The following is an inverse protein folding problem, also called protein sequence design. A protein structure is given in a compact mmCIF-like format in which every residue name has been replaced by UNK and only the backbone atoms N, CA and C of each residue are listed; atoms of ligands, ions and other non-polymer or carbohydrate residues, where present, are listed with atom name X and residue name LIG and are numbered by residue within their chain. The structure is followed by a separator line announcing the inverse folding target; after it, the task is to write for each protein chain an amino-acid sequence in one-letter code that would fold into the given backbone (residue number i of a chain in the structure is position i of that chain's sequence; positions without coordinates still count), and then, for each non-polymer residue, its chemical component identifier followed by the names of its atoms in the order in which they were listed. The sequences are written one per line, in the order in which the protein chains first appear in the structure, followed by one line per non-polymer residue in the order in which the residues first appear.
data_IF_104040912185
#
_entry.id   IF_104040912185
#
_cell.length_a   1.000
_cell.length_b   1.000
_cell.length_c   1.000
_cell.angle_alpha   90.00
_cell.angle_beta   90.00
_cell.angle_gamma   90.00
#
_symmetry.space_group_name_H-M   'P 1'
#
loop_
_entity.id
_entity.type
_entity.pdbx_description
1 polymer ?
#
# COMPACT_ATOMS: atom_id res chain seq x y z
N UNK A 1 -23.55 -29.21 -34.53
CA UNK A 1 -23.95 -28.77 -33.01
C UNK A 1 -23.80 -27.85 -32.92
N UNK A 2 -23.56 -26.33 -32.88
CA UNK A 2 -22.71 -25.17 -32.72
C UNK A 2 -22.56 -25.75 -30.97
N UNK A 3 -21.31 -25.58 -30.08
CA UNK A 3 -21.66 -25.81 -28.30
C UNK A 3 -22.89 -24.81 -27.89
N UNK A 4 -23.43 -25.01 -26.90
CA UNK A 4 -24.20 -24.09 -25.94
C UNK A 4 -23.54 -22.73 -25.46
N UNK A 5 -24.16 -21.82 -25.99
CA UNK A 5 -24.01 -20.33 -25.37
C UNK A 5 -23.46 -20.34 -24.08
N UNK A 6 -22.15 -20.05 -23.41
CA UNK A 6 -21.95 -19.98 -22.42
C UNK A 6 -23.11 -19.13 -21.52
N UNK A 7 -23.86 -19.65 -20.41
CA UNK A 7 -24.87 -18.71 -19.70
C UNK A 7 -24.58 -17.06 -19.49
N UNK A 8 -25.22 -16.55 -19.48
CA UNK A 8 -25.03 -14.71 -19.37
C UNK A 8 -24.09 -14.78 -17.75
N UNK A 9 -23.36 -14.74 -17.43
CA UNK A 9 -22.44 -14.27 -16.78
C UNK A 9 -23.15 -13.22 -15.21
N UNK A 10 -23.76 -13.00 -14.57
CA UNK A 10 -24.17 -12.17 -13.67
C UNK A 10 -23.19 -10.81 -13.18
N UNK A 11 -23.44 -10.08 -13.32
CA UNK A 11 -23.08 -8.53 -13.17
C UNK A 11 -23.30 -7.85 -11.71
N UNK A 12 -22.06 -7.74 -10.99
CA UNK A 12 -22.40 -7.27 -9.29
C UNK A 12 -21.88 -6.00 -9.28
N UNK A 13 -21.13 -5.67 -9.91
CA UNK A 13 -20.71 -4.54 -9.88
C UNK A 13 -19.75 -3.48 -10.66
N UNK A 14 -20.84 -3.18 -11.78
CA UNK A 14 -20.91 -2.42 -13.20
C UNK A 14 -20.02 -1.25 -12.65
N UNK A 15 -19.45 -0.51 -13.93
CA UNK A 15 -18.91 0.67 -13.68
C UNK A 15 -19.96 1.90 -13.73
N UNK A 16 -19.92 2.96 -13.08
CA UNK A 16 -20.69 3.83 -12.86
C UNK A 16 -20.81 4.81 -14.14
N UNK A 17 -21.61 5.04 -14.81
CA UNK A 17 -22.00 6.00 -16.39
C UNK A 17 -21.37 7.12 -15.80
N UNK A 18 -21.30 7.96 -14.72
CA UNK A 18 -20.41 9.52 -14.45
C UNK A 18 -19.03 9.13 -13.96
N UNK A 19 -18.31 7.76 -13.84
CA UNK A 19 -17.25 7.64 -13.60
C UNK A 19 -16.76 7.34 -15.07
N UNK A 20 -17.41 6.59 -15.43
CA UNK A 20 -16.48 5.79 -16.78
C UNK A 20 -15.77 6.65 -18.01
N UNK A 21 -15.90 7.74 -18.37
CA UNK A 21 -15.71 8.73 -19.64
C UNK A 21 -14.36 9.59 -18.60
N UNK A 22 -14.12 8.85 -17.47
CA UNK A 22 -13.23 9.40 -16.76
C UNK A 22 -11.79 8.12 -16.75
N UNK A 23 -11.87 6.86 -16.98
CA UNK A 23 -11.16 5.68 -17.01
C UNK A 23 -10.40 5.66 -17.86
N UNK A 24 -9.39 4.71 -17.79
CA UNK A 24 -8.54 4.54 -18.77
C UNK A 24 -9.39 3.52 -19.24
N UNK A 25 -9.15 3.66 -20.87
CA UNK A 25 -9.85 2.53 -21.65
C UNK A 25 -9.55 0.75 -21.41
N UNK A 26 -8.01 0.63 -21.10
CA UNK A 26 -8.10 -0.80 -20.73
C UNK A 26 -8.36 -0.91 -19.57
N UNK A 27 -8.20 -0.35 -18.62
CA UNK A 27 -9.42 -0.37 -17.11
C UNK A 27 -10.83 -0.68 -17.40
N UNK A 28 -11.35 -0.17 -18.48
CA UNK A 28 -12.88 -0.46 -18.81
C UNK A 28 -12.81 -2.09 -19.31
N UNK A 29 -12.01 -2.09 -20.36
CA UNK A 29 -11.98 -3.23 -20.96
C UNK A 29 -11.62 -4.44 -20.15
N UNK A 30 -10.82 -4.54 -19.07
CA UNK A 30 -10.70 -5.44 -18.14
C UNK A 30 -11.53 -5.66 -17.36
N UNK A 31 -11.95 -4.65 -17.04
CA UNK A 31 -13.58 -4.57 -15.65
C UNK A 31 -14.29 -5.31 -16.37
N UNK A 32 -14.80 -4.99 -17.60
CA UNK A 32 -16.08 -5.10 -18.57
C UNK A 32 -15.94 -6.94 -18.50
N UNK A 33 -14.39 -7.03 -18.81
CA UNK A 33 -14.46 -8.84 -18.86
C UNK A 33 -14.19 -9.58 -17.75
N UNK A 34 -13.93 -9.02 -16.89
CA UNK A 34 -13.26 -9.66 -15.45
C UNK A 34 -14.02 -9.37 -14.49
N UNK A 35 -13.93 -7.80 -14.05
CA UNK A 35 -14.04 -7.46 -12.72
C UNK A 35 -15.41 -7.16 -12.41
N UNK A 36 -16.26 -6.68 -13.14
CA UNK A 36 -17.80 -6.71 -12.56
C UNK A 36 -18.55 -8.08 -12.36
N UNK A 37 -17.76 -9.21 -12.68
CA UNK A 37 -18.70 -10.13 -12.21
C UNK A 37 -18.05 -11.12 -10.41
N UNK A 38 -17.58 -9.98 -10.20
CA UNK A 38 -17.07 -10.55 -8.88
C UNK A 38 -17.87 -9.84 -7.89
N UNK A 39 -18.33 -10.59 -7.06
CA UNK A 39 -19.20 -10.14 -5.75
C UNK A 39 -18.47 -9.15 -5.03
N UNK A 40 -19.12 -8.15 -4.82
CA UNK A 40 -18.83 -7.09 -3.74
C UNK A 40 -17.94 -7.80 -2.25
N UNK A 41 -17.15 -7.97 -2.25
CA UNK A 41 -16.59 -8.40 -0.65
C UNK A 41 -17.22 -8.01 -0.17
N UNK A 42 -18.20 -7.19 0.63
CA UNK A 42 -18.78 -6.56 1.47
C UNK A 42 -20.41 -6.49 1.21
N UNK A 43 -20.51 -7.93 0.16
CA UNK A 43 -22.19 -8.58 0.05
C UNK A 43 -21.20 -9.77 0.64
N UNK A 44 -19.98 -10.26 1.08
CA UNK A 44 -20.58 -12.09 1.24
C UNK A 44 -19.62 -11.34 2.67
N UNK A 45 -20.14 -12.89 3.70
CA UNK A 45 -19.76 -12.69 5.12
C UNK A 45 -18.58 -13.07 5.08
N UNK A 46 -17.74 -12.21 6.33
CA UNK A 46 -16.42 -12.31 6.43
C UNK A 46 -15.74 -14.17 6.83
N UNK A 47 -14.86 -14.27 6.45
CA UNK A 47 -14.24 -15.58 6.98
C UNK A 47 -12.73 -15.60 6.27
N UNK A 48 -11.73 -16.91 7.59
CA UNK A 48 -10.49 -16.52 7.48
C UNK A 48 -9.56 -16.87 5.72
N UNK A 49 -10.67 -17.86 5.01
CA UNK A 49 -10.88 -17.88 3.72
C UNK A 49 -10.77 -16.83 2.49
N UNK A 50 -11.31 -15.68 2.82
CA UNK A 50 -11.23 -14.73 2.14
C UNK A 50 -10.17 -14.06 1.73
N UNK A 51 -9.22 -13.99 3.29
CA UNK A 51 -7.81 -13.53 3.10
C UNK A 51 -6.75 -13.52 1.93
N UNK A 52 -6.86 -14.77 1.65
CA UNK A 52 -6.09 -15.34 0.80
C UNK A 52 -6.48 -15.85 -0.68
N UNK A 53 -7.82 -15.29 -1.12
CA UNK A 53 -8.51 -15.41 -2.26
C UNK A 53 -7.39 -14.36 -3.15
N UNK A 54 -7.25 -14.38 -4.06
CA UNK A 54 -6.57 -13.47 -5.07
C UNK A 54 -7.87 -12.95 -5.22
N UNK A 55 -7.66 -12.01 -5.26
CA UNK A 55 -8.61 -11.07 -5.67
C UNK A 55 -8.53 -10.60 -6.96
N UNK A 56 -9.22 -11.35 -7.91
CA UNK A 56 -9.07 -11.19 -9.53
C UNK A 56 -7.80 -9.97 -10.58
N UNK A 57 -7.91 -8.75 -9.71
CA UNK A 57 -6.72 -7.98 -10.18
C UNK A 57 -5.07 -8.38 -10.40
N UNK A 58 -5.23 -9.46 -8.78
CA UNK A 58 -3.77 -9.85 -9.05
C UNK A 58 -3.36 -11.07 -9.86
N UNK A 59 -4.49 -11.66 -10.78
CA UNK A 59 -4.54 -12.40 -12.11
C UNK A 59 -3.91 -11.17 -12.80
N UNK A 60 -3.57 -10.08 -12.88
CA UNK A 60 -2.99 -9.18 -14.04
C UNK A 60 -2.11 -8.89 -13.27
N UNK A 61 -1.60 -9.05 -12.69
CA UNK A 61 0.10 -8.98 -11.92
C UNK A 61 0.88 -9.45 -12.75
N UNK A 62 2.13 -9.18 -13.04
CA UNK A 62 3.50 -9.71 -13.40
C UNK A 62 3.56 -10.61 -12.85
N UNK A 63 4.39 -11.90 -12.90
CA UNK A 63 5.60 -12.91 -12.08
C UNK A 63 6.48 -11.80 -11.27
N UNK A 64 6.56 -12.40 -10.32
CA UNK A 64 8.20 -11.63 -9.17
C UNK A 64 9.20 -11.93 -10.06
N UNK A 65 10.11 -11.13 -10.32
CA UNK A 65 11.30 -10.94 -10.91
C UNK A 65 12.46 -11.58 -10.04
N UNK A 66 13.32 -12.44 -10.65
CA UNK A 66 14.71 -13.32 -9.64
C UNK A 66 15.43 -12.14 -9.06
N UNK A 67 15.49 -12.37 -7.50
CA UNK A 67 16.46 -11.92 -6.83
C UNK A 67 17.23 -12.99 -6.51
N UNK A 68 18.58 -12.10 -5.40
CA UNK A 68 19.43 -12.82 -5.24
C UNK A 68 19.71 -13.83 -4.15
N UNK A 69 18.50 -13.69 -3.39
CA UNK A 69 17.70 -14.24 -2.43
C UNK A 69 16.46 -13.63 -2.12
N UNK A 70 15.74 -14.71 -1.46
CA UNK A 70 14.22 -14.37 -0.55
C UNK A 70 14.53 -15.19 0.67
N UNK A 71 13.96 -14.59 1.39
CA UNK A 71 14.02 -15.38 3.08
C UNK A 71 12.94 -14.80 3.78
N UNK A 72 11.81 -15.65 4.52
CA UNK A 72 11.10 -15.59 5.62
C UNK A 72 11.96 -15.80 6.66
N UNK A 73 11.39 -14.85 7.56
CA UNK A 73 12.25 -14.73 8.89
C UNK A 73 10.90 -14.35 9.69
N UNK A 74 10.77 -15.60 11.03
CA UNK A 74 9.86 -15.05 12.02
C UNK A 74 10.22 -14.53 13.04
N UNK A 75 9.76 -12.85 13.69
CA UNK A 75 9.30 -12.25 14.54
C UNK A 75 8.32 -12.58 15.71
N UNK A 76 8.42 -13.69 15.82
CA UNK A 76 7.37 -14.61 16.65
C UNK A 76 6.01 -14.29 16.08
N UNK A 77 5.32 -13.56 16.56
CA UNK A 77 3.80 -12.84 16.43
C UNK A 77 2.97 -13.07 14.81
N UNK A 78 4.41 -12.39 14.09
CA UNK A 78 3.92 -12.52 12.39
C UNK A 78 5.52 -12.58 12.10
N UNK A 79 5.84 -12.49 10.95
CA UNK A 79 6.76 -13.02 10.02
C UNK A 79 7.35 -11.82 8.86
N UNK A 80 8.89 -11.66 8.56
CA UNK A 80 8.81 -10.55 7.23
C UNK A 80 9.68 -11.65 6.19
N UNK A 81 9.15 -10.65 4.86
CA UNK A 81 9.64 -11.63 3.89
C UNK A 81 10.97 -10.88 3.42
N UNK A 82 11.99 -10.96 3.25
CA UNK A 82 13.22 -10.50 2.36
C UNK A 82 13.80 -10.53 1.26
N UNK A 83 13.76 -9.69 0.57
CA UNK A 83 14.45 -9.98 -0.50
C UNK A 83 15.62 -8.94 -0.93
N UNK A 84 16.81 -10.10 -1.72
CA UNK A 84 17.98 -9.18 -1.37
C UNK A 84 18.09 -9.47 -2.81
N UNK A 85 19.03 -7.89 -3.14
CA UNK A 85 19.10 -7.50 -4.86
C UNK A 85 20.39 -8.36 -5.53
N UNK A 86 20.24 -8.55 -6.86
CA UNK A 86 21.30 -9.08 -7.49
C UNK A 86 22.37 -7.92 -7.37
N UNK A 87 23.89 -8.14 -6.70
CA UNK A 87 25.07 -7.21 -6.85
C UNK A 87 25.95 -7.47 -5.57
N UNK A 88 26.80 -6.52 -6.00
CA UNK A 88 28.04 -6.31 -5.12
C UNK A 88 27.53 -5.95 -3.82
N UNK A 89 27.16 -6.37 -2.47
CA UNK A 89 26.98 -5.69 -1.53
C UNK A 89 27.95 -4.65 -0.78
N UNK A 90 27.76 -3.07 -0.98
CA UNK A 90 28.25 -2.09 -0.40
C UNK A 90 28.84 -2.28 1.02
N UNK A 91 30.10 -2.07 1.04
CA UNK A 91 30.80 -2.41 2.42
C UNK A 91 29.96 -1.29 3.91
N UNK A 92 28.93 -0.65 3.82
CA UNK A 92 28.20 -0.13 4.92
C UNK A 92 26.79 -1.07 5.00
N UNK A 93 26.80 -2.04 3.95
CA UNK A 93 25.37 -2.70 4.16
C UNK A 93 24.80 -2.01 2.69
N UNK A 94 23.32 -2.86 2.18
CA UNK A 94 22.32 -2.52 1.86
C UNK A 94 21.84 -1.28 1.92
N UNK A 95 21.07 -0.36 0.92
CA UNK A 95 20.08 0.17 1.99
C UNK A 95 18.94 -0.76 2.13
N UNK A 96 17.59 -0.35 3.22
CA UNK A 96 16.40 -0.79 3.55
C UNK A 96 15.30 -0.32 3.46
N UNK A 97 14.14 -0.78 2.41
CA UNK A 97 12.98 -0.41 2.40
C UNK A 97 12.11 -1.65 2.86
N UNK A 98 11.74 -1.31 4.21
CA UNK A 98 10.02 -2.04 5.21
C UNK A 98 9.27 -1.40 4.45
N UNK A 99 8.33 -2.41 3.86
CA UNK A 99 7.17 -2.57 3.11
C UNK A 99 5.89 -3.26 3.64
N UNK A 100 4.98 -2.60 3.77
CA UNK A 100 3.51 -2.72 4.48
C UNK A 100 2.96 -2.95 3.36
N UNK A 101 2.14 -4.65 2.68
CA UNK A 101 1.14 -4.70 1.93
C UNK A 101 -0.35 -3.98 2.21
N UNK A 102 -1.57 -3.80 0.98
CA UNK A 102 -2.43 -2.95 0.81
C UNK A 102 -3.30 -4.18 1.23
N UNK A 103 -4.66 -3.92 1.70
CA UNK A 103 -5.69 -4.89 1.39
C UNK A 103 -6.77 -4.51 3.14
N UNK A 104 -6.77 -3.52 3.33
CA UNK A 104 -7.83 -2.89 4.43
C UNK A 104 -7.36 -3.60 5.94
N UNK A 105 -6.70 -4.27 5.75
CA UNK A 105 -5.91 -5.06 7.42
C UNK A 105 -6.35 -5.53 7.36
N UNK A 106 -7.62 -6.33 6.39
CA UNK A 106 -8.14 -7.94 6.28
C UNK A 106 -7.52 -8.80 5.59
N UNK A 107 -7.28 -8.22 4.46
CA UNK A 107 -6.99 -8.93 3.20
C UNK A 107 -5.46 -9.02 2.88
N UNK A 108 -4.68 -10.06 2.51
CA UNK A 108 -4.11 -10.12 1.96
C UNK A 108 -2.67 -10.72 2.63
N UNK A 109 -1.36 -11.03 2.27
CA UNK A 109 -0.75 -11.84 3.23
C UNK A 109 1.08 -11.52 2.38
N UNK A 110 1.81 -11.87 2.97
CA UNK A 110 3.49 -11.62 2.42
C UNK A 110 3.69 -11.97 1.13
N UNK A 111 2.96 -12.31 0.48
CA UNK A 111 2.64 -12.99 -1.26
C UNK A 111 2.58 -11.77 -2.09
N UNK A 112 1.50 -10.83 -1.34
CA UNK A 112 0.36 -9.86 -2.09
C UNK A 112 1.24 -9.17 -3.20
N UNK A 113 2.18 -8.61 -2.85
CA UNK A 113 2.44 -7.55 -3.75
C UNK A 113 4.55 -7.80 -3.97
N UNK A 114 4.35 -9.37 -3.56
CA UNK A 114 5.92 -9.75 -4.13
C UNK A 114 6.34 -9.28 -5.74
N UNK A 115 5.51 -9.29 -7.08
CA UNK A 115 5.71 -8.71 -8.13
C UNK A 115 6.54 -7.11 -7.63
N UNK A 116 5.97 -6.79 -6.99
CA UNK A 116 6.20 -5.21 -6.94
C UNK A 116 7.70 -5.21 -6.82
N UNK A 117 7.72 -5.65 -5.55
CA UNK A 117 8.61 -5.53 -4.30
C UNK A 117 10.23 -6.22 -5.17
N UNK A 118 10.10 -7.53 -5.78
CA UNK A 118 10.90 -7.77 -6.41
C UNK A 118 11.81 -7.17 -7.50
N UNK A 119 10.59 -6.56 -8.46
CA UNK A 119 11.27 -5.55 -8.87
C UNK A 119 11.64 -3.83 -8.25
N UNK A 120 11.75 -3.39 -7.34
CA UNK A 120 12.28 -2.15 -5.91
C UNK A 120 13.28 -2.67 -5.73
N UNK A 121 13.39 -3.82 -5.15
CA UNK A 121 14.57 -3.98 -4.68
C UNK A 121 15.65 -4.59 -5.98
N UNK A 122 15.37 -4.86 -7.23
CA UNK A 122 16.36 -4.66 -8.21
C UNK A 122 16.92 -3.47 -8.54
N UNK A 123 16.11 -2.32 -8.66
CA UNK A 123 15.74 -1.62 -9.46
C UNK A 123 16.31 -0.27 -8.85
N UNK A 124 16.25 -0.33 -6.89
CA UNK A 124 16.88 0.61 -6.24
C UNK A 124 18.14 -0.07 -5.28
N UNK A 125 18.24 -1.40 -6.20
CA UNK A 125 19.86 -1.84 -5.31
C UNK A 125 19.91 -1.70 -3.63
N UNK A 126 18.30 -2.37 -3.14
CA UNK A 126 17.93 -2.26 -1.46
C UNK A 126 17.27 -3.28 -1.33
N UNK A 127 17.75 -3.92 -0.02
CA UNK A 127 17.03 -5.05 0.55
C UNK A 127 15.51 -4.74 0.83
N UNK A 128 14.75 -5.49 0.14
CA UNK A 128 13.47 -5.13 0.42
C UNK A 128 12.81 -6.05 1.78
N UNK A 129 12.01 -5.73 2.67
CA UNK A 129 11.46 -6.52 3.94
C UNK A 129 9.46 -6.25 3.72
N UNK A 130 9.00 -7.15 3.32
CA UNK A 130 7.58 -7.41 3.75
C UNK A 130 6.98 -7.78 4.59
N UNK A 131 6.15 -7.05 5.71
CA UNK A 131 5.64 -7.26 6.90
C UNK A 131 4.54 -8.57 6.71
N UNK A 132 4.51 -9.55 7.07
CA UNK A 132 3.31 -10.16 7.59
C UNK A 132 2.47 -9.73 8.72
N UNK A 133 1.88 -8.70 8.34
CA UNK A 133 1.60 -7.81 10.13
C UNK A 133 0.41 -8.58 10.12
N UNK A 134 -0.02 -9.06 11.32
CA UNK A 134 -1.62 -9.61 11.63
C UNK A 134 -3.04 -8.67 11.19
N UNK A 135 -3.55 -9.11 11.03
CA UNK A 135 -5.06 -8.49 10.83
C UNK A 135 -5.78 -8.76 11.06
N UNK A 136 -7.47 -7.39 10.99
CA UNK A 136 -8.06 -7.77 11.53
C UNK A 136 -9.12 -8.91 10.48
N UNK A 137 -10.21 -9.42 11.03
CA UNK A 137 -10.58 -9.24 12.19
C UNK A 137 -10.39 -9.64 13.51
N UNK A 138 -9.48 -10.88 13.81
CA UNK A 138 -8.48 -11.51 14.34
C UNK A 138 -8.34 -10.76 15.32
N UNK A 139 -7.16 -9.31 14.73
CA UNK A 139 -6.31 -9.04 15.51
C UNK A 139 -6.42 -7.40 15.17
N UNK A 140 -7.76 -6.86 15.61
CA UNK A 140 -8.24 -5.36 15.20
C UNK A 140 -6.59 -4.15 15.95
N UNK A 141 -7.05 -3.15 14.97
CA UNK A 141 -6.43 -2.23 15.77
C UNK A 141 -5.75 -2.07 17.39
N UNK A 142 -5.01 -1.81 17.48
CA UNK A 142 -3.75 -1.12 17.02
C UNK A 142 -3.10 -2.38 16.62
N UNK A 143 -2.79 -3.74 16.60
CA UNK A 143 -2.09 -4.64 16.19
C UNK A 143 -1.37 -4.77 15.25
N UNK A 144 -1.63 -4.46 13.63
CA UNK A 144 -0.69 -4.28 12.86
C UNK A 144 0.20 -2.84 13.02
N UNK A 145 -0.02 -1.61 13.80
CA UNK A 145 0.96 -0.69 14.41
C UNK A 145 2.04 -0.92 15.00
N UNK A 146 1.24 -2.11 16.26
CA UNK A 146 2.79 -2.70 17.08
C UNK A 146 3.18 -3.82 16.55
N UNK A 147 3.24 -4.27 15.05
CA UNK A 147 3.85 -5.13 14.62
C UNK A 147 4.80 -4.73 13.53
N UNK A 148 4.26 -3.47 13.19
CA UNK A 148 5.23 -2.33 12.26
C UNK A 148 5.76 -1.84 12.97
N UNK A 149 5.89 -1.15 14.12
CA UNK A 149 7.21 -0.62 15.44
C UNK A 149 7.78 -2.02 15.46
N UNK A 150 7.41 -3.26 15.94
CA UNK A 150 8.24 -4.59 16.38
C UNK A 150 9.31 -5.03 14.98
N UNK A 151 8.46 -4.51 13.68
CA UNK A 151 9.54 -4.89 12.96
C UNK A 151 10.70 -3.98 12.62
N UNK A 152 10.30 -2.75 13.10
CA UNK A 152 10.87 -1.06 12.15
C UNK A 152 12.71 -1.26 13.73
N UNK A 153 11.75 -2.38 14.98
CA UNK A 153 12.72 -2.20 15.82
C UNK A 153 13.81 -3.55 15.52
N UNK A 154 13.28 -4.36 14.70
CA UNK A 154 14.14 -5.63 14.42
C UNK A 154 15.42 -5.08 13.19
N UNK A 155 14.93 -4.05 12.71
CA UNK A 155 15.17 -3.80 11.39
C UNK A 155 16.80 -3.04 11.71
N UNK A 156 16.42 -2.27 13.10
CA UNK A 156 17.99 -1.49 13.53
C UNK A 156 18.71 -2.55 14.56
N UNK A 157 18.33 -3.27 14.97
CA UNK A 157 18.75 -4.13 15.53
C UNK A 157 19.56 -5.48 15.07
N UNK A 158 18.72 -6.69 15.07
CA UNK A 158 19.20 -8.04 14.59
C UNK A 158 19.19 -8.02 13.02
N UNK A 159 18.17 -7.53 12.37
CA UNK A 159 18.14 -6.98 10.82
C UNK A 159 19.64 -6.84 10.37
N UNK A 160 20.23 -5.83 11.16
CA UNK A 160 21.72 -5.55 10.67
C UNK A 160 22.72 -6.12 10.06
N UNK A 161 23.11 -7.21 10.44
CA UNK A 161 23.70 -8.19 10.69
C UNK A 161 23.24 -9.66 9.71
N UNK A 162 21.94 -10.09 10.38
CA UNK A 162 21.30 -10.83 9.77
C UNK A 162 20.90 -10.29 8.04
N UNK A 163 20.59 -9.57 7.82
CA UNK A 163 20.71 -8.93 6.10
C UNK A 163 21.61 -8.14 6.05
N UNK A 164 23.02 -7.74 6.12
CA UNK A 164 23.76 -7.32 5.57
C UNK A 164 23.07 -5.60 5.13
N UNK A 165 22.33 -5.45 6.21
CA UNK A 165 21.90 -3.79 5.81
C UNK A 165 22.76 -2.89 6.37
N UNK A 166 22.72 -1.59 5.85
CA UNK A 166 22.87 -0.32 6.76
C UNK A 166 21.41 0.65 6.85
N UNK A 167 21.54 0.50 8.29
CA UNK A 167 20.53 1.48 9.14
C UNK A 167 20.60 2.53 9.52
N UNK A 168 21.32 2.88 8.26
CA UNK A 168 21.42 5.10 8.19
C UNK A 168 20.47 5.01 7.28
N UNK A 169 20.05 3.73 6.37
CA UNK A 169 19.37 4.12 5.30
C UNK A 169 18.06 3.20 5.31
N UNK A 170 17.27 3.80 6.23
CA UNK A 170 16.09 2.69 6.34
C UNK A 170 15.26 4.51 5.34
N UNK A 171 14.00 3.11 4.43
CA UNK A 171 12.97 3.48 3.84
C UNK A 171 11.51 3.01 4.48
N UNK A 172 10.85 3.25 4.44
CA UNK A 172 9.12 2.72 4.92
C UNK A 172 7.99 3.06 3.67
N UNK A 173 7.83 2.12 3.27
CA UNK A 173 6.74 2.24 2.27
C UNK A 173 5.09 1.23 2.73
N UNK A 174 4.32 1.24 1.62
CA UNK A 174 3.21 0.83 1.44
C UNK A 174 2.03 1.02 0.59
N UNK A 175 1.01 -0.21 0.23
CA UNK A 175 -0.18 0.20 -0.44
C UNK A 175 -1.28 0.51 0.69
N UNK A 176 -1.99 1.23 0.07
CA UNK A 176 -3.72 1.58 0.78
C UNK A 176 -3.13 1.62 1.42
N UNK A 177 -3.73 0.49 3.08
CA UNK A 177 -4.21 0.36 4.41
C UNK A 177 -2.46 0.04 4.83
N UNK A 178 -1.35 -0.45 3.70
CA UNK A 178 -0.26 -0.57 4.43
C UNK A 178 0.79 0.87 4.38
N UNK A 179 -0.04 1.56 3.56
CA UNK A 179 0.25 3.41 3.07
C UNK A 179 -0.38 4.01 4.07
N UNK A 180 -1.19 3.15 4.91
CA UNK A 180 -2.08 4.17 6.44
C UNK A 180 -0.35 3.49 7.47
N UNK A 181 -0.32 2.01 7.47
CA UNK A 181 1.00 1.94 8.77
C UNK A 181 1.43 2.26 8.05
N UNK A 182 2.39 2.15 7.31
CA UNK A 182 3.69 3.17 6.98
C UNK A 182 4.17 4.46 7.22
N UNK A 183 2.74 5.26 6.52
CA UNK A 183 2.86 6.47 7.28
C UNK A 183 2.70 6.64 8.86
N UNK A 184 1.74 6.47 9.58
CA UNK A 184 1.83 6.13 11.15
C UNK A 184 3.31 5.55 11.69
N UNK A 185 3.92 4.45 11.19
CA UNK A 185 4.85 3.78 11.25
C UNK A 185 6.10 5.14 11.63
N UNK A 186 6.18 5.82 10.03
CA UNK A 186 7.01 7.06 10.21
C UNK A 186 6.77 8.38 11.33
N UNK A 187 5.86 8.37 12.00
CA UNK A 187 5.47 9.43 12.62
C UNK A 187 6.28 8.93 13.84
N UNK A 188 5.60 7.60 14.21
CA UNK A 188 6.25 7.33 15.34
C UNK A 188 7.79 6.71 15.33
N UNK A 189 8.51 6.58 14.50
CA UNK A 189 10.00 6.74 14.37
C UNK A 189 10.31 7.33 14.97
N UNK A 190 9.93 8.78 14.42
CA UNK A 190 10.50 10.68 14.86
C UNK A 190 10.24 10.50 16.80
N UNK A 191 9.26 9.93 17.00
CA UNK A 191 8.95 9.81 18.34
C UNK A 191 9.41 8.67 19.69
N UNK A 192 10.15 7.83 19.34
CA UNK A 192 10.72 6.52 19.42
C UNK A 192 11.86 7.22 20.42
N UNK A 193 12.72 6.81 21.92
CA UNK A 193 13.69 6.90 21.96
C UNK A 193 14.34 6.02 22.57
N UNK A 194 15.98 5.78 21.80
CA UNK A 194 16.10 6.72 21.03
C UNK A 194 15.30 7.14 19.57
N UNK A 195 15.01 7.91 18.96
CA UNK A 195 14.61 8.40 17.37
C UNK A 195 15.15 7.53 16.42
N UNK A 196 14.76 6.52 15.65
CA UNK A 196 14.79 5.91 14.51
C UNK A 196 14.69 6.80 12.90
N UNK A 197 15.80 7.27 12.74
CA UNK A 197 15.78 8.62 11.49
C UNK A 197 15.42 7.20 9.99
N UNK A 198 14.42 7.88 9.52
CA UNK A 198 14.01 6.97 8.14
C UNK A 198 14.92 8.35 7.39
N UNK A 199 14.86 7.56 5.83
CA UNK A 199 15.20 8.83 5.20
C UNK A 199 13.92 8.98 3.98
N UNK A 200 13.01 8.49 3.81
CA UNK A 200 11.97 8.26 2.64
C UNK A 200 10.89 7.49 3.04
N UNK A 201 9.90 8.26 2.67
CA UNK A 201 8.55 7.34 2.95
C UNK A 201 7.65 7.31 1.23
N UNK A 202 7.48 6.02 1.18
CA UNK A 202 7.33 5.72 -0.28
C UNK A 202 5.74 4.93 -0.19
N UNK A 203 4.52 5.87 -0.81
CA UNK A 203 3.12 5.87 -0.52
C UNK A 203 2.69 5.40 -1.72
N UNK A 204 1.41 4.76 -1.80
CA UNK A 204 0.85 3.91 -2.85
C UNK A 204 -0.44 4.16 -2.58
N UNK A 205 -1.69 4.98 -3.09
CA UNK A 205 -2.52 5.26 -3.10
C UNK A 205 -3.66 4.93 -1.50
N UNK A 206 -2.42 5.60 -0.32
CA UNK A 206 -2.37 5.59 0.97
C UNK A 206 -3.75 5.88 1.37
N UNK A 207 -4.62 4.82 2.15
CA UNK A 207 -5.14 5.56 3.29
C UNK A 207 -4.98 6.30 4.41
N UNK A 208 -5.47 7.91 4.74
CA UNK A 208 -4.99 8.98 5.87
C UNK A 208 -6.29 8.98 6.96
N UNK A 209 -7.42 8.97 6.30
CA UNK A 209 -8.25 9.31 7.13
C UNK A 209 -9.33 8.33 7.38
N UNK A 210 -9.20 7.75 8.79
CA UNK A 210 -10.19 7.01 9.17
C UNK A 210 -11.61 6.87 9.17
N UNK A 211 -11.71 8.62 9.40
CA UNK A 211 -12.92 9.23 9.83
C UNK A 211 -13.64 9.51 8.41
N UNK A 212 -12.90 9.66 6.86
CA UNK A 212 -13.81 10.27 5.57
C UNK A 212 -14.72 9.20 5.76
N UNK A 213 -15.52 9.69 4.75
CA UNK A 213 -17.20 9.30 4.33
C UNK A 213 -17.13 9.56 3.25
N UNK A 214 -18.33 9.16 2.22
CA UNK A 214 -19.08 10.31 1.24
C UNK A 214 -19.40 11.29 1.61
N UNK A 215 -19.27 11.95 2.38
CA UNK A 215 -20.17 13.18 2.85
C UNK A 215 -18.49 14.20 2.75
N UNK A 216 -17.68 13.17 3.32
CA UNK A 216 -16.00 14.18 3.48
C UNK A 216 -15.66 14.42 2.03
N UNK A 217 -14.13 13.40 2.03
CA UNK A 217 -12.97 13.42 1.13
C UNK A 217 -13.41 12.45 -0.12
N UNK A 218 -13.91 11.24 0.35
CA UNK A 218 -14.51 10.33 -0.82
C UNK A 218 -15.94 11.03 -1.60
N UNK A 219 -16.38 12.21 -1.17
CA UNK A 219 -17.18 12.63 -2.11
C UNK A 219 -17.50 13.05 -3.94
N UNK A 220 -16.34 13.03 -3.92
CA UNK A 220 -15.66 13.50 -5.23
C UNK A 220 -15.64 12.27 -6.28
N UNK A 221 -15.74 11.28 -6.07
CA UNK A 221 -14.73 9.77 -5.87
C UNK A 221 -15.99 8.74 -5.48
N UNK A 222 -16.80 8.90 -5.09
CA UNK A 222 -17.88 8.29 -4.37
C UNK A 222 -18.50 7.02 -5.20
N UNK A 223 -18.33 7.31 -6.64
CA UNK A 223 -19.09 6.34 -7.33
C UNK A 223 -17.52 5.94 -8.09
N UNK A 224 -16.63 5.56 -7.47
CA UNK A 224 -15.14 5.26 -7.78
C UNK A 224 -15.80 3.15 -8.27
N UNK A 225 -14.87 2.99 -9.21
CA UNK A 225 -14.76 1.23 -9.47
C UNK A 225 -13.97 0.72 -8.41
N UNK A 226 -14.46 0.11 -8.01
CA UNK A 226 -13.71 -1.33 -7.15
C UNK A 226 -13.62 -1.01 -5.49
N UNK A 227 -13.15 0.02 -5.19
CA UNK A 227 -12.86 0.66 -4.16
C UNK A 227 -14.18 1.26 -4.02
N UNK A 228 -15.09 0.97 -3.29
CA UNK A 228 -16.51 1.71 -3.10
C UNK A 228 -16.50 2.52 -1.24
N UNK A 229 -17.07 3.59 -0.99
CA UNK A 229 -17.41 3.71 0.11
C UNK A 229 -18.02 2.70 1.01
N UNK A 230 -18.87 1.64 0.55
CA UNK A 230 -19.63 0.48 1.71
C UNK A 230 -18.18 -0.39 1.38
N UNK A 231 -17.77 -0.95 0.32
CA UNK A 231 -16.22 -1.65 0.57
C UNK A 231 -14.91 -1.07 1.64
N UNK A 232 -14.86 0.45 1.51
CA UNK A 232 -14.27 0.84 2.77
C UNK A 232 -14.55 0.99 4.10
N UNK A 233 -15.78 1.13 4.27
CA UNK A 233 -16.68 0.92 5.84
C UNK A 233 -16.26 -0.49 6.31
N UNK A 234 -16.61 -1.11 5.47
CA UNK A 234 -16.65 -2.74 6.00
C UNK A 234 -15.25 -3.65 6.04
N UNK A 235 -14.17 -3.22 5.79
CA UNK A 235 -12.42 -2.88 6.27
C UNK A 235 -12.53 -2.17 7.42
N UNK A 236 -13.18 -0.95 7.51
CA UNK A 236 -12.98 0.07 8.33
C UNK A 236 -13.70 -0.63 9.73
N UNK A 237 -14.79 -1.28 9.78
CA UNK A 237 -15.87 -1.94 10.60
C UNK A 237 -15.08 -2.81 11.33
N UNK A 238 -14.54 -4.12 10.48
CA UNK A 238 -13.58 -4.93 11.19
C UNK A 238 -12.30 -4.26 11.39
N UNK A 239 -11.48 -3.42 11.56
CA UNK A 239 -10.20 -2.97 12.08
C UNK A 239 -10.34 -1.99 13.10
N UNK A 240 -10.95 -1.23 12.92
CA UNK A 240 -11.40 -0.43 14.17
C UNK A 240 -12.82 -0.85 14.88
N UNK A 241 -12.74 -1.78 15.99
CA UNK A 241 -13.63 -2.61 16.84
C UNK A 241 -14.07 -0.93 17.79
N UNK A 242 -13.64 -0.09 18.12
CA UNK A 242 -14.39 1.07 18.78
C UNK A 242 -14.05 2.11 17.78
N UNK A 243 -15.20 2.83 17.16
CA UNK A 243 -14.74 3.79 16.44
C UNK A 243 -14.44 4.86 16.89
N UNK A 244 -14.25 5.49 17.75
CA UNK A 244 -13.46 6.06 18.36
C UNK A 244 -11.85 6.22 18.19
N UNK A 245 -11.23 5.25 18.03
CA UNK A 245 -9.80 5.14 17.93
C UNK A 245 -9.62 5.33 15.61
N UNK A 246 -10.20 5.67 15.07
CA UNK A 246 -10.67 7.00 14.07
C UNK A 246 -9.92 8.18 13.85
N UNK A 247 -9.90 8.50 15.44
CA UNK A 247 -9.40 9.93 15.80
C UNK A 247 -8.75 10.09 16.05
N UNK A 248 -7.77 8.78 16.64
CA UNK A 248 -6.58 9.01 16.78
C UNK A 248 -5.33 8.93 15.83
N UNK A 249 -4.62 9.95 15.72
CA UNK A 249 -3.52 9.91 14.31
C UNK A 249 -2.84 8.71 14.40
N UNK A 250 -2.67 7.79 15.39
CA UNK A 250 -2.19 5.91 15.08
C UNK A 250 -3.32 5.47 14.32
N UNK A 251 -4.25 6.07 13.85
CA UNK A 251 -4.86 5.23 12.52
C UNK A 251 -5.42 6.05 11.55
N UNK A 252 -5.37 7.54 11.81
CA UNK A 252 -5.65 8.81 10.72
C UNK A 252 -4.40 9.82 11.26
N UNK A 253 -3.50 9.30 10.17
CA UNK A 253 -2.43 10.49 10.48
C UNK A 253 -2.08 11.79 9.85
N UNK A 254 -3.39 11.99 9.28
CA UNK A 254 -3.37 13.55 9.17
C UNK A 254 -3.68 14.50 10.64
N UNK A 255 -4.47 13.70 11.87
CA UNK A 255 -4.48 14.18 12.77
C UNK A 255 -3.40 14.60 13.54
N UNK A 256 -2.16 13.58 13.51
CA UNK A 256 -1.18 13.72 14.28
C UNK A 256 -0.56 15.53 14.32
N UNK A 257 0.04 15.79 15.80
CA UNK A 257 0.63 16.72 15.98
C UNK A 257 1.74 17.55 15.28
N UNK A 258 0.82 18.60 14.92
CA UNK A 258 1.98 19.31 13.77
C UNK A 258 3.45 19.52 13.77
N UNK A 259 4.20 19.19 14.74
CA UNK A 259 5.67 18.65 15.20
C UNK A 259 5.95 17.37 15.02
N UNK A 260 4.95 16.85 14.78
CA UNK A 260 5.63 15.21 14.58
C UNK A 260 5.35 15.17 13.52
N UNK A 261 4.25 15.82 12.36
CA UNK A 261 4.28 15.67 10.86
C UNK A 261 5.46 16.50 10.28
N UNK A 262 5.76 17.47 11.06
CA UNK A 262 7.20 18.01 10.48
C UNK A 262 8.03 17.33 10.72
N UNK A 263 8.01 16.51 11.14
CA UNK A 263 9.49 15.19 11.11
C UNK A 263 9.05 14.08 9.98
N UNK A 264 8.14 14.24 9.38
CA UNK A 264 8.15 13.16 8.54
C UNK A 264 9.19 13.07 7.40
N UNK A 265 10.10 12.39 6.77
CA UNK A 265 10.88 12.01 6.00
C UNK A 265 10.09 12.48 4.72
N UNK A 266 11.28 13.01 4.03
CA UNK A 266 11.08 12.91 2.38
C UNK A 266 10.00 12.03 1.59
N UNK A 267 8.79 12.38 1.05
CA UNK A 267 7.85 11.75 0.75
C UNK A 267 7.27 11.53 -1.09
N UNK A 268 7.34 10.25 -1.19
CA UNK A 268 6.64 10.38 -2.37
C UNK A 268 5.44 9.39 -2.51
N UNK A 269 4.23 10.32 -2.99
CA UNK A 269 2.92 9.72 -3.06
C UNK A 269 2.60 9.66 -4.40
N UNK A 270 1.87 8.28 -5.07
CA UNK A 270 1.45 8.20 -6.10
C UNK A 270 0.15 8.14 -5.50
N UNK A 271 -1.13 8.80 -6.15
CA UNK A 271 -2.49 8.73 -5.93
C UNK A 271 -3.30 8.36 -7.27
N UNK A 272 -4.43 7.60 -7.60
CA UNK A 272 -5.24 7.46 -7.98
C UNK A 272 -6.20 8.34 -8.97
N UNK A 273 -6.35 8.80 -9.72
CA UNK A 273 -7.86 9.90 -10.40
C UNK A 273 -9.38 9.45 -9.77
N UNK A 274 -9.33 8.12 -10.29
CA UNK A 274 -10.66 7.81 -9.51
C UNK A 274 -10.64 6.85 -8.85
N UNK A 275 -10.00 6.94 -7.68
CA UNK A 275 -9.97 6.80 -6.32
C UNK A 275 -10.83 7.30 -5.10
N UNK A 276 -11.20 7.25 -3.59
CA UNK A 276 -11.85 7.65 -3.18
C UNK A 276 -10.67 8.25 -1.98
N UNK A 277 -9.65 7.70 -2.13
CA UNK A 277 -8.21 8.31 -1.24
C UNK A 277 -7.92 8.84 -2.06
N UNK A 278 -8.20 9.84 -2.93
CA UNK A 278 -7.34 10.65 -4.28
C UNK A 278 -7.39 11.72 -3.24
N UNK A 279 -8.66 12.44 -3.02
CA UNK A 279 -8.53 13.98 -2.38
C UNK A 279 -7.85 13.41 -0.61
N UNK A 280 -8.08 12.50 0.07
CA UNK A 280 -7.15 12.90 1.54
C UNK A 280 -5.77 12.52 1.25
N UNK A 281 -5.47 11.91 -0.20
CA UNK A 281 -4.03 11.45 -0.39
C UNK A 281 -3.32 13.02 -0.72
N UNK A 282 -3.97 13.91 -1.28
CA UNK A 282 -3.72 14.80 -2.33
C UNK A 282 -3.45 16.29 -0.02
N UNK A 283 -4.98 16.11 0.23
CA UNK A 283 -4.63 16.68 1.31
C UNK A 283 -3.37 16.42 2.13
N UNK A 284 -2.98 15.55 2.88
CA UNK A 284 -1.79 15.18 3.66
C UNK A 284 -1.04 15.90 2.62
N UNK A 285 -0.39 15.67 1.12
CA UNK A 285 0.44 16.33 0.75
C UNK A 285 0.48 17.62 1.14
N UNK A 286 -0.52 17.90 0.87
CA UNK A 286 -0.21 19.55 0.85
C UNK A 286 -0.36 20.33 2.41
N UNK A 287 -0.72 19.71 3.69
CA UNK A 287 -0.28 19.55 4.97
C UNK A 287 0.86 19.65 4.95
N UNK A 288 1.52 18.76 4.42
CA UNK A 288 3.15 17.98 4.86
C UNK A 288 3.87 19.05 4.73
N UNK A 289 3.82 19.18 2.87
CA UNK A 289 4.36 20.56 2.57
C UNK A 289 4.02 21.54 3.10
N UNK A 290 2.93 22.35 3.52
CA UNK A 290 2.97 23.42 4.63
C UNK A 290 3.96 23.68 5.61
N UNK A 291 4.19 22.12 6.40
CA UNK A 291 4.90 21.99 7.37
C UNK A 291 6.73 21.86 7.03
N UNK A 292 6.70 22.12 5.68
CA UNK A 292 9.03 22.67 5.57
C UNK A 292 8.65 20.75 5.03
N UNK A 293 8.57 19.61 4.80
CA UNK A 293 8.15 18.30 4.17
C UNK A 293 8.71 18.25 2.94
N UNK A 294 9.33 17.76 2.18
CA UNK A 294 9.57 17.76 0.94
C UNK A 294 8.97 16.12 -0.13
N UNK A 295 7.53 17.07 -0.14
CA UNK A 295 6.27 15.95 -0.87
C UNK A 295 6.64 15.69 -2.06
N UNK A 296 6.69 15.18 -3.17
CA UNK A 296 6.16 14.65 -4.24
C UNK A 296 4.90 13.74 -4.21
N UNK A 297 3.46 14.34 -5.01
CA UNK A 297 2.74 14.07 -4.83
C UNK A 297 2.13 13.85 -6.35
N UNK A 298 2.27 12.69 -6.84
CA UNK A 298 1.87 12.33 -7.80
C UNK A 298 0.23 11.68 -8.57
N UNK A 299 -0.84 12.36 -8.98
CA UNK A 299 -1.97 12.15 -10.08
C UNK A 299 -1.87 11.01 -10.76
N UNK A 300 -2.15 9.91 -10.71
CA UNK A 300 -2.18 9.07 -12.33
C UNK A 300 -3.84 9.33 -12.86
N UNK A 301 -4.08 10.07 -13.59
CA UNK A 301 -5.42 10.15 -14.54
C UNK A 301 -5.86 9.31 -15.34
N UNK A 302 -6.81 8.76 -14.94
CA UNK A 302 -7.94 7.51 -15.19
C UNK A 302 -7.55 6.27 -14.40
N UNK A 303 -6.94 6.30 -13.40
CA UNK A 303 -6.21 5.05 -13.08
C UNK A 303 -7.11 4.81 -11.71
N UNK A 304 -7.17 3.69 -11.02
CA UNK A 304 -8.41 3.47 -10.15
C UNK A 304 -7.59 2.71 -8.75
N UNK A 305 -8.13 2.29 -7.76
CA UNK A 305 -7.36 1.68 -6.74
C UNK A 305 -6.55 0.72 -6.90
N UNK A 306 -7.05 -0.44 -7.74
CA UNK A 306 -6.17 -1.94 -8.27
C UNK A 306 -5.48 -1.14 -8.77
N UNK A 307 -4.46 -0.11 -9.22
CA UNK A 307 -3.28 -0.25 -9.94
C UNK A 307 -2.17 -0.66 -10.15
N UNK A 308 -2.05 -0.90 -8.72
CA UNK A 308 -0.48 -1.97 -8.52
C UNK A 308 -1.19 -3.51 -9.00
N UNK A 309 -1.92 -3.83 -8.84
CA UNK A 309 -2.78 -5.47 -9.31
C UNK A 309 -2.38 -5.37 -10.25
N UNK A 310 -2.76 -3.76 -11.46
CA UNK A 310 -2.65 -4.34 -12.90
C UNK A 310 -1.61 -4.16 -13.80
N UNK A 311 -0.36 -4.14 -12.78
CA UNK A 311 1.00 -4.24 -13.56
C UNK A 311 0.92 -4.72 -14.92
N UNK A 312 0.66 -5.66 -15.52
CA UNK A 312 0.88 -6.69 -16.53
C UNK A 312 0.27 -5.82 -17.34
N UNK A 313 -1.12 -5.19 -17.37
CA UNK A 313 -2.01 -4.89 -18.10
C UNK A 313 -1.80 -2.90 -18.65
N UNK A 314 -1.43 -2.35 -17.94
CA UNK A 314 -0.93 -0.99 -17.63
C UNK A 314 0.45 -0.45 -17.05
N UNK A 315 0.58 0.38 -18.33
CA UNK A 315 1.65 0.11 -18.55
C UNK A 315 2.50 1.53 -17.18
N UNK A 316 1.56 1.96 -16.75
CA UNK A 316 1.49 3.59 -15.77
C UNK A 316 2.46 3.12 -14.50
N UNK A 317 2.75 2.20 -14.04
CA UNK A 317 4.14 1.29 -13.17
C UNK A 317 4.82 1.12 -13.74
N UNK A 318 4.86 1.03 -15.01
CA UNK A 318 6.57 0.66 -15.72
C UNK A 318 7.29 1.97 -15.65
N UNK A 319 8.16 1.38 -14.94
CA UNK A 319 9.19 2.28 -14.05
C UNK A 319 10.12 2.95 -15.21
N UNK A 320 9.20 2.34 -16.96
CA UNK A 320 9.72 3.38 -18.49
C UNK A 320 9.21 4.56 -18.23
N UNK A 321 8.07 4.76 -17.86
CA UNK A 321 7.04 6.08 -18.02
C UNK A 321 7.44 7.68 -17.17
N UNK A 322 8.26 7.16 -16.46
CA UNK A 322 8.69 9.13 -16.18
C UNK A 322 9.78 8.63 -14.91
N UNK A 323 11.08 9.87 -15.82
CA UNK A 323 12.01 9.68 -15.19
C UNK A 323 12.66 10.14 -13.71
N UNK A 324 11.17 10.70 -12.77
CA UNK A 324 11.47 10.47 -11.56
C UNK A 324 11.45 9.91 -10.42
N UNK A 325 10.91 8.40 -10.13
CA UNK A 325 11.25 7.82 -9.57
C UNK A 325 12.71 6.72 -9.42
N UNK A 326 13.16 6.74 -10.94
CA UNK A 326 14.27 6.14 -10.71
C UNK A 326 15.25 7.27 -10.52
N UNK A 327 15.16 8.59 -10.77
CA UNK A 327 16.38 9.86 -9.96
C UNK A 327 16.05 9.64 -8.66
N UNK A 328 14.96 9.51 -8.09
CA UNK A 328 14.80 9.92 -6.44
C UNK A 328 15.04 8.27 -5.52
N UNK A 329 14.75 7.30 -6.20
CA UNK A 329 15.40 5.94 -5.43
C UNK A 329 16.87 5.77 -5.64
N UNK A 330 17.10 6.65 -6.70
CA UNK A 330 18.99 6.42 -6.16
C UNK A 330 19.69 7.14 -5.78
N UNK A 331 18.88 8.49 -5.59
CA UNK A 331 19.53 9.41 -5.28
C UNK A 331 19.45 9.77 -3.51
N UNK A 332 18.36 9.39 -3.72
CA UNK A 332 17.36 9.50 -1.93
C UNK A 332 17.54 8.07 -1.34
N UNK A 333 17.66 7.26 -1.44
CA UNK A 333 18.13 5.57 -0.50
C UNK A 333 19.51 5.36 -1.31
#
# INVERSE_FOLDING_TARGET
MSPPSPAPRKIHQPIHPLTRPRLDPQYIAIHDSHLQYIPPSESIPWGPDSRSLPGMPSHFSSAPVPVESTRDINLGLFKVRAFTPIGEKPEAGWPVLLWFHGGGCVLGDIGSENNFLTRLCIRAKCVVLTVDYRLAPENPFPAAVDDAVTALQWVVKSGKEELGIDTTKIAVGGSSSGGNLATVLSLLASTLVPAIPLIFLLLTIPVIDQTATSETSWSSNANAPWLTPARMTWYRDMYLTNPEDSKEWTASPNLAPKDVLAKSPPVWMGVSECDILCEEGKAYAELLRGLGVDVECVVYPGSTHSILALDRTFRFLSFETKSNLRRDLKTRV
#
